data_IF_864605677149
#
_entry.id   IF_864605677149
#
_cell.length_a   1.000
_cell.length_b   1.000
_cell.length_c   1.000
_cell.angle_alpha   90.00
_cell.angle_beta   90.00
_cell.angle_gamma   90.00
#
_symmetry.space_group_name_H-M   'P 1'
#
loop_
_entity.id
_entity.type
_entity.pdbx_description
1 polymer ?
#
# COMPACT_ATOMS: atom_id res chain seq x y z
N UNK A 1 -13.88 -15.25 21.90
CA UNK A 1 -12.52 -14.55 21.98
C UNK A 1 -12.60 -14.50 20.55
N UNK A 2 -12.89 -13.16 19.28
CA UNK A 2 -12.66 -12.69 18.62
C UNK A 2 -11.12 -12.97 17.96
N UNK A 3 -11.52 -13.74 16.81
CA UNK A 3 -10.20 -13.87 15.98
C UNK A 3 -10.25 -13.10 15.18
N UNK A 4 -9.08 -11.76 15.34
CA UNK A 4 -9.38 -10.98 14.24
C UNK A 4 -8.26 -10.99 13.14
N UNK A 5 -7.91 -11.99 12.69
CA UNK A 5 -6.97 -12.29 11.87
C UNK A 5 -7.13 -13.08 10.48
N UNK A 6 -7.21 -12.42 9.22
CA UNK A 6 -7.83 -13.57 8.22
C UNK A 6 -6.97 -14.91 7.98
N UNK A 7 -7.36 -15.75 8.08
CA UNK A 7 -6.89 -17.46 7.84
C UNK A 7 -5.54 -17.73 7.20
N UNK A 8 -4.57 -17.81 7.43
CA UNK A 8 -3.62 -18.20 6.78
C UNK A 8 -3.45 -19.26 5.31
N UNK A 9 -3.48 -18.69 4.35
CA UNK A 9 -4.21 -20.25 2.95
C UNK A 9 -3.36 -21.11 2.70
N UNK A 10 -3.34 -22.09 3.82
CA UNK A 10 -2.55 -23.48 3.06
C UNK A 10 -3.10 -23.43 1.91
N UNK A 11 -1.51 -23.25 0.41
CA UNK A 11 -1.59 -23.40 -0.38
C UNK A 11 -0.45 -22.37 -1.06
N UNK A 12 0.84 -22.66 -0.77
CA UNK A 12 1.74 -21.41 -1.56
C UNK A 12 1.68 -19.77 -1.43
N UNK A 13 1.19 -18.89 -0.17
CA UNK A 13 1.74 -17.72 -0.24
C UNK A 13 2.99 -17.40 -0.99
N UNK A 14 3.05 -16.51 -1.71
CA UNK A 14 4.64 -16.79 -1.97
C UNK A 14 5.06 -15.58 -1.15
N UNK A 15 4.30 -14.32 -1.64
CA UNK A 15 4.83 -12.99 -0.84
C UNK A 15 3.91 -12.65 0.15
N UNK A 16 4.54 -12.06 0.99
CA UNK A 16 3.81 -11.61 2.82
C UNK A 16 2.80 -10.07 2.29
N UNK A 17 1.76 -10.14 3.12
CA UNK A 17 0.39 -9.63 2.53
C UNK A 17 1.15 -7.96 2.86
N UNK A 18 1.44 -7.08 1.65
CA UNK A 18 2.49 -5.57 2.03
C UNK A 18 1.56 -5.27 2.58
N UNK A 19 2.68 -4.13 3.65
CA UNK A 19 1.48 -3.02 4.24
C UNK A 19 2.52 -2.01 4.16
N UNK A 20 1.53 -0.59 3.69
CA UNK A 20 1.20 0.72 3.41
C UNK A 20 1.38 1.80 4.86
N UNK A 21 1.68 2.70 4.82
CA UNK A 21 2.09 3.63 5.62
C UNK A 21 0.76 4.84 5.10
N UNK A 22 -0.10 4.85 5.72
CA UNK A 22 -1.08 6.26 5.21
C UNK A 22 -1.83 5.74 4.15
N UNK A 23 -1.92 4.65 3.70
CA UNK A 23 -3.03 4.00 2.46
C UNK A 23 -3.33 3.10 2.51
N UNK A 24 -3.60 2.27 2.23
CA UNK A 24 -4.59 0.85 1.99
C UNK A 24 -4.09 0.27 0.54
N UNK A 25 -4.27 -0.98 0.86
CA UNK A 25 -4.40 -1.84 -0.62
C UNK A 25 -6.02 -2.05 -1.52
N UNK A 26 -6.31 -1.54 -2.38
CA UNK A 26 -7.42 -1.26 -2.91
C UNK A 26 -8.36 -2.55 -2.96
N UNK A 27 -7.29 -3.75 -3.37
CA UNK A 27 -7.88 -4.99 -3.17
C UNK A 27 -7.25 -5.95 -2.49
N UNK A 28 -6.93 -6.10 -0.69
CA UNK A 28 -6.28 -6.81 -0.50
C UNK A 28 -6.51 -8.56 -0.71
N UNK A 29 -5.66 -9.08 -0.58
CA UNK A 29 -6.16 -10.75 -0.70
C UNK A 29 -5.14 -11.34 0.57
N UNK A 30 -5.63 -12.31 0.90
CA UNK A 30 -5.05 -13.01 2.31
C UNK A 30 -3.96 -14.26 1.79
N UNK A 31 -3.84 -13.94 0.69
CA UNK A 31 -2.45 -14.44 -0.34
C UNK A 31 -2.18 -13.84 -1.78
N UNK A 32 -0.86 -13.67 -1.64
CA UNK A 32 -0.44 -13.36 -3.06
C UNK A 32 0.34 -14.56 -3.57
N UNK A 33 -0.11 -14.71 -4.95
CA UNK A 33 1.18 -15.35 -5.57
C UNK A 33 2.11 -15.08 -6.24
N UNK A 34 3.06 -15.80 -6.86
CA UNK A 34 4.17 -15.22 -8.14
C UNK A 34 3.39 -14.72 -9.03
N UNK A 35 4.19 -13.24 -9.53
CA UNK A 35 3.29 -12.42 -10.72
C UNK A 35 2.27 -12.11 -10.41
N UNK A 36 1.21 -12.01 -9.05
CA UNK A 36 0.25 -11.39 -8.59
C UNK A 36 0.52 -10.12 -8.34
N UNK A 37 0.11 -8.85 -9.01
CA UNK A 37 0.30 -7.26 -8.61
C UNK A 37 -0.84 -6.88 -7.92
N UNK A 38 -0.93 -6.24 -6.77
CA UNK A 38 -1.43 -5.28 -5.92
C UNK A 38 -1.56 -4.01 -5.97
N UNK A 39 -2.60 -3.27 -5.85
CA UNK A 39 -2.50 -2.09 -6.21
C UNK A 39 -3.01 -1.04 -4.70
N UNK A 40 -2.14 0.08 -4.82
CA UNK A 40 -2.14 0.58 -3.09
C UNK A 40 -2.72 1.88 -3.83
N UNK A 41 -3.08 2.46 -2.25
CA UNK A 41 -3.96 3.70 -2.59
C UNK A 41 -3.79 4.91 -1.55
N UNK A 42 -3.61 5.74 -1.22
CA UNK A 42 -3.24 6.42 -0.16
C UNK A 42 -4.49 7.10 0.26
N UNK A 43 -4.64 7.30 1.64
CA UNK A 43 -5.68 8.09 2.15
C UNK A 43 -5.77 9.20 1.86
N UNK A 44 -6.37 10.09 2.01
CA UNK A 44 -7.34 11.42 1.63
C UNK A 44 -6.32 12.37 2.45
N UNK A 45 -5.64 13.42 1.66
CA UNK A 45 -4.60 13.79 1.71
C UNK A 45 -3.08 14.24 1.84
N UNK A 46 -2.73 12.71 1.57
CA UNK A 46 -1.74 11.80 0.78
C UNK A 46 -1.63 11.53 -0.59
N UNK A 47 0.13 12.04 -1.26
CA UNK A 47 0.35 11.73 -1.97
C UNK A 47 0.92 10.68 -2.27
N UNK A 48 1.04 9.62 -3.48
CA UNK A 48 1.61 8.27 -3.25
C UNK A 48 2.78 8.89 -4.05
N UNK A 49 3.57 8.57 -3.32
CA UNK A 49 5.26 8.71 -3.59
C UNK A 49 5.68 7.15 -4.05
N UNK A 50 6.53 7.21 -5.65
CA UNK A 50 6.55 5.84 -6.00
C UNK A 50 5.22 5.03 -6.54
N UNK A 51 5.78 3.44 -7.08
CA UNK A 51 4.98 2.78 -7.50
C UNK A 51 3.76 2.51 -6.98
N UNK A 52 2.54 3.05 -7.76
CA UNK A 52 1.41 2.48 -7.09
C UNK A 52 0.70 1.18 -7.06
N UNK A 53 1.41 0.31 -7.98
CA UNK A 53 1.30 -1.28 -8.01
C UNK A 53 2.89 -1.74 -7.87
N UNK A 54 2.70 -2.94 -6.95
CA UNK A 54 3.56 -3.94 -6.95
C UNK A 54 3.56 -4.98 -7.02
N UNK A 55 4.27 -6.12 -7.95
CA UNK A 55 4.41 -6.97 -8.19
C UNK A 55 5.09 -8.11 -7.20
N UNK A 56 4.49 -9.32 -6.91
CA UNK A 56 4.94 -10.74 -6.01
C UNK A 56 6.41 -10.89 -6.79
N UNK A 57 7.40 -10.91 -6.68
CA UNK A 57 8.67 -11.56 -7.35
C UNK A 57 8.79 -13.07 -7.09
N UNK A 58 9.13 -13.64 -7.66
CA UNK A 58 9.91 -15.27 -7.68
C UNK A 58 10.74 -14.97 -6.10
N UNK A 59 11.42 -14.28 -5.87
CA UNK A 59 12.02 -14.36 -4.50
C UNK A 59 10.88 -13.74 -3.60
N UNK A 60 10.26 -13.76 -3.34
CA UNK A 60 9.11 -13.53 -2.30
C UNK A 60 9.04 -12.29 -1.91
N UNK A 61 9.52 -11.17 -2.70
CA UNK A 61 9.93 -9.74 -2.94
C UNK A 61 8.59 -8.68 -3.53
N UNK A 62 8.35 -7.79 -2.84
CA UNK A 62 7.05 -6.85 -3.87
C UNK A 62 8.29 -6.04 -4.17
N UNK A 63 8.17 -5.97 -6.05
CA UNK A 63 8.89 -5.05 -6.95
C UNK A 63 7.74 -4.66 -7.88
N UNK A 64 8.09 -3.24 -7.83
CA UNK A 64 9.00 -2.43 -7.11
C UNK A 64 8.77 -1.54 -5.87
N UNK A 65 9.31 -1.63 -4.93
CA UNK A 65 9.17 -1.97 -3.58
C UNK A 65 7.89 -1.11 -3.03
N UNK A 66 7.32 -1.05 -2.13
CA UNK A 66 6.09 -0.57 -1.71
C UNK A 66 6.01 0.93 -1.47
N UNK A 67 5.03 1.91 -2.14
CA UNK A 67 5.50 3.21 -1.65
C UNK A 67 5.45 3.98 -1.09
N UNK A 68 5.51 5.03 -0.65
CA UNK A 68 5.04 5.52 0.55
C UNK A 68 4.30 7.11 0.70
N UNK A 69 2.81 6.68 1.20
CA UNK A 69 2.33 7.84 1.05
C UNK A 69 2.70 9.23 1.91
N UNK A 70 3.35 9.68 1.24
CA UNK A 70 4.07 11.33 1.87
C UNK A 70 2.56 12.32 2.60
N UNK A 71 2.25 12.41 3.18
CA UNK A 71 1.32 13.69 3.17
C UNK A 71 1.24 14.93 2.16
N UNK A 72 0.41 15.43 0.78
CA UNK A 72 0.87 16.64 0.35
C UNK A 72 1.14 17.56 1.35
N UNK A 73 2.19 18.16 1.28
CA UNK A 73 2.62 19.82 1.55
C UNK A 73 1.45 20.10 1.05
N UNK A 74 0.19 20.49 1.26
CA UNK A 74 -0.29 21.95 1.19
C UNK A 74 0.85 23.03 0.79
N UNK A 75 0.81 23.47 -0.42
CA UNK A 75 1.48 24.88 -0.43
C UNK A 75 0.41 25.37 1.06
N UNK A 76 0.82 25.79 1.47
CA UNK A 76 0.31 26.67 2.53
C UNK A 76 0.03 28.20 1.90
N UNK A 77 -1.33 27.99 1.42
CA UNK A 77 -1.77 29.39 0.98
C UNK A 77 -1.68 29.92 1.80
N UNK A 78 0.14 30.73 2.05
CA UNK A 78 0.52 31.57 2.68
C UNK A 78 -0.59 32.30 2.97
N UNK A 79 -1.27 32.65 4.01
CA UNK A 79 -2.53 33.09 4.44
C UNK A 79 -2.03 34.34 3.63
N UNK A 80 -3.53 34.16 2.66
CA UNK A 80 -4.07 35.69 1.87
C UNK A 80 -4.97 36.77 3.40
N UNK A 81 -4.50 37.41 3.54
CA UNK A 81 -5.12 38.52 4.76
C UNK A 81 -4.26 39.41 4.14
N UNK A 82 -5.67 40.41 4.07
CA UNK A 82 -4.81 41.93 3.19
C UNK A 82 -4.34 42.87 4.16
N UNK A 83 -3.22 43.75 4.07
CA UNK A 83 -3.49 45.14 4.29
C UNK A 83 -3.09 45.99 3.00
#
# INVERSE_FOLDING_TARGET
GVWSEPLPACGAASCPVPQIQNGRIVAPRAAYAHRDTVTFECDPGYALRGPRQAQCQPNNTWEPPVPVCEQGKCPNRALTFPA
#
